data_IF_608311389006
#
_entry.id   IF_608311389006
#
_cell.length_a   1.000
_cell.length_b   1.000
_cell.length_c   1.000
_cell.angle_alpha   90.00
_cell.angle_beta   90.00
_cell.angle_gamma   90.00
#
_symmetry.space_group_name_H-M   'P 1'
#
loop_
_entity.id
_entity.type
_entity.pdbx_description
1 polymer ?
#
# COMPACT_ATOMS: atom_id res chain seq x y z
N UNK A 1 -18.18 -2.01 -0.52
CA UNK A 1 -17.11 -1.75 -1.18
C UNK A 1 -16.80 -2.74 -2.24
N UNK A 2 -16.07 -4.23 -1.50
CA UNK A 2 -16.03 -5.32 -2.81
C UNK A 2 -17.18 -5.96 -4.13
N UNK A 3 -18.34 -5.80 -3.43
CA UNK A 3 -19.69 -5.84 -4.29
C UNK A 3 -19.65 -4.58 -5.69
N UNK A 4 -19.32 -3.92 -5.29
CA UNK A 4 -19.23 -2.33 -6.49
C UNK A 4 -17.98 -2.78 -6.92
N UNK A 5 -16.80 -3.10 -6.32
CA UNK A 5 -15.71 -3.37 -7.54
C UNK A 5 -15.97 -4.59 -8.34
N UNK A 6 -16.98 -6.16 -8.02
CA UNK A 6 -16.71 -6.83 -8.57
C UNK A 6 -17.61 -6.60 -9.58
N UNK A 7 -18.95 -5.73 -9.60
CA UNK A 7 -19.69 -5.45 -10.30
C UNK A 7 -19.13 -4.46 -11.73
N UNK A 8 -18.09 -3.56 -11.42
CA UNK A 8 -17.34 -2.25 -11.96
C UNK A 8 -15.87 -3.73 -12.30
N UNK A 9 -15.71 -4.86 -12.23
CA UNK A 9 -14.68 -5.39 -12.51
C UNK A 9 -15.59 -6.60 -13.93
N UNK A 10 -16.50 -6.63 -13.54
CA UNK A 10 -17.41 -7.90 -14.66
C UNK A 10 -17.87 -6.59 -15.46
N UNK A 11 -18.25 -5.39 -15.44
CA UNK A 11 -18.50 -4.73 -16.82
C UNK A 11 -17.58 -4.29 -17.41
N UNK A 12 -16.36 -3.91 -17.10
CA UNK A 12 -15.59 -3.62 -17.72
C UNK A 12 -14.67 -4.74 -18.56
N UNK A 13 -14.89 -6.33 -17.92
CA UNK A 13 -14.28 -7.41 -18.50
C UNK A 13 -12.89 -7.46 -17.98
N UNK A 14 -12.65 -7.11 -16.68
CA UNK A 14 -11.18 -6.83 -15.84
C UNK A 14 -11.66 -7.82 -14.27
N UNK A 15 -11.20 -9.05 -14.28
CA UNK A 15 -11.19 -10.06 -13.83
C UNK A 15 -10.30 -9.44 -12.36
N UNK A 16 -11.04 -8.76 -11.45
CA UNK A 16 -9.58 -7.94 -10.91
C UNK A 16 -9.36 -9.24 -9.53
N UNK A 17 -9.79 -10.41 -9.60
CA UNK A 17 -9.59 -11.35 -8.22
C UNK A 17 -9.47 -12.26 -9.55
N UNK A 18 -9.15 -12.42 -10.69
CA UNK A 18 -8.38 -13.44 -11.49
C UNK A 18 -7.10 -14.18 -10.70
N UNK A 19 -7.24 -15.14 -10.24
CA UNK A 19 -6.27 -15.95 -9.80
C UNK A 19 -5.17 -16.70 -11.44
N UNK A 20 -4.18 -16.29 -12.07
CA UNK A 20 -3.53 -16.28 -12.83
C UNK A 20 -2.31 -17.55 -12.99
N UNK A 21 -2.36 -18.32 -11.62
CA UNK A 21 -1.50 -19.18 -11.35
C UNK A 21 -0.46 -18.92 -10.76
N UNK A 22 0.89 -20.00 -10.76
CA UNK A 22 1.92 -19.42 -9.77
C UNK A 22 2.78 -19.82 -10.84
N UNK A 23 3.92 -18.50 -11.40
CA UNK A 23 4.73 -18.62 -12.11
C UNK A 23 6.14 -18.15 -11.73
N UNK A 24 7.53 -18.62 -12.06
CA UNK A 24 9.09 -18.29 -11.12
C UNK A 24 9.11 -16.46 -11.52
N UNK A 25 8.15 -15.86 -12.77
CA UNK A 25 7.92 -14.72 -12.93
C UNK A 25 7.59 -13.84 -12.46
N UNK A 26 5.94 -14.35 -12.14
CA UNK A 26 5.32 -13.37 -10.65
C UNK A 26 6.07 -13.32 -9.57
N UNK A 27 6.96 -14.34 -9.01
CA UNK A 27 7.47 -14.32 -7.46
C UNK A 27 8.85 -13.55 -7.91
N UNK A 28 8.87 -13.51 -8.83
CA UNK A 28 10.68 -12.62 -8.76
C UNK A 28 9.77 -11.59 -8.94
N UNK A 29 8.76 -10.88 -9.62
CA UNK A 29 8.18 -9.81 -9.23
C UNK A 29 7.73 -9.11 -8.50
N UNK A 30 6.91 -10.10 -7.45
CA UNK A 30 6.60 -9.91 -6.06
C UNK A 30 7.53 -9.53 -5.06
N UNK A 31 8.89 -10.62 -4.99
CA UNK A 31 10.08 -9.93 -4.25
C UNK A 31 10.78 -8.99 -4.46
N UNK A 32 10.91 -8.59 -6.12
CA UNK A 32 11.45 -7.16 -6.37
C UNK A 32 10.33 -5.99 -5.73
N UNK A 33 9.27 -5.99 -6.33
CA UNK A 33 8.22 -4.90 -5.48
C UNK A 33 7.98 -4.88 -4.28
N UNK A 34 8.25 -6.02 -3.44
CA UNK A 34 9.05 -5.79 -1.93
C UNK A 34 9.59 -4.76 -1.71
N UNK A 35 11.05 -5.71 -1.94
CA UNK A 35 12.35 -4.87 -1.91
C UNK A 35 12.67 -3.86 -2.14
N UNK A 36 11.71 -2.96 -3.22
CA UNK A 36 11.72 -2.01 -3.48
C UNK A 36 11.03 -1.03 -2.92
N UNK A 37 10.11 -1.87 -2.65
CA UNK A 37 9.45 -1.00 -0.96
C UNK A 37 9.93 -0.74 0.26
N UNK A 38 11.09 -1.72 0.39
CA UNK A 38 11.52 -1.69 1.58
C UNK A 38 12.95 -0.91 1.26
N UNK A 39 13.16 -0.65 0.39
CA UNK A 39 14.31 0.11 0.23
C UNK A 39 14.34 1.74 -0.10
N UNK A 40 13.23 1.85 -0.67
CA UNK A 40 12.12 3.24 -0.86
C UNK A 40 11.70 3.79 0.81
N UNK A 41 11.27 2.95 1.42
CA UNK A 41 11.28 2.96 3.28
C UNK A 41 12.59 3.41 3.66
N UNK A 42 13.65 2.84 3.22
CA UNK A 42 14.63 3.22 4.22
C UNK A 42 15.56 4.36 3.32
N UNK A 43 14.92 4.68 2.38
CA UNK A 43 15.57 5.80 1.88
C UNK A 43 14.65 7.47 2.34
N UNK A 44 13.24 6.84 2.41
CA UNK A 44 12.39 8.06 3.34
C UNK A 44 12.77 8.16 4.61
N UNK A 45 13.18 7.21 5.39
CA UNK A 45 13.55 6.99 6.82
C UNK A 45 14.94 8.65 6.42
N UNK A 46 15.64 8.14 6.35
CA UNK A 46 17.10 8.57 6.28
C UNK A 46 17.21 10.16 5.69
N UNK A 47 16.19 10.18 4.86
CA UNK A 47 15.64 11.68 4.69
C UNK A 47 15.01 12.29 5.79
N UNK A 48 14.65 12.01 7.21
CA UNK A 48 13.82 12.29 8.15
C UNK A 48 14.99 13.10 8.76
N UNK A 49 14.97 14.14 10.06
CA UNK A 49 15.87 14.26 11.00
C UNK A 49 14.82 13.40 12.16
N UNK A 50 15.50 13.23 13.60
CA UNK A 50 14.76 12.92 14.82
C UNK A 50 13.92 13.36 15.02
N UNK A 51 13.96 14.82 15.08
CA UNK A 51 12.51 15.75 14.85
C UNK A 51 11.91 15.76 14.31
N UNK A 52 11.66 15.49 12.76
CA UNK A 52 10.77 14.92 12.54
C UNK A 52 10.02 13.57 12.34
N UNK A 53 10.58 12.89 12.93
CA UNK A 53 10.46 11.54 12.92
C UNK A 53 9.23 11.60 14.82
N UNK A 54 9.26 12.02 15.38
CA UNK A 54 9.17 12.20 16.53
C UNK A 54 7.48 12.77 16.73
N UNK A 55 7.32 13.76 15.64
CA UNK A 55 6.18 14.50 14.88
C UNK A 55 5.16 13.84 14.51
N UNK A 56 5.65 12.14 14.11
CA UNK A 56 4.80 11.35 13.20
C UNK A 56 3.83 10.59 13.81
N UNK A 57 2.26 10.94 13.06
CA UNK A 57 1.47 10.77 13.69
C UNK A 57 1.23 9.30 14.03
N UNK A 58 1.93 8.29 13.30
CA UNK A 58 2.02 6.76 13.37
C UNK A 58 2.68 6.18 14.08
N UNK A 59 3.44 7.35 15.08
CA UNK A 59 4.07 6.53 16.65
C UNK A 59 3.02 6.70 17.48
N UNK A 60 1.82 7.32 17.40
CA UNK A 60 0.78 7.66 18.48
C UNK A 60 -0.27 6.45 18.59
N UNK A 61 0.46 5.71 17.55
CA UNK A 61 -0.87 4.79 16.94
C UNK A 61 -0.02 3.39 17.18
N UNK A 62 1.29 3.54 18.00
CA UNK A 62 2.17 1.99 17.01
C UNK A 62 1.22 0.89 18.47
N UNK A 63 1.23 -0.14 17.87
CA UNK A 63 1.00 -1.27 18.86
C UNK A 63 1.86 -1.74 19.94
N UNK A 64 1.50 -1.37 21.25
CA UNK A 64 1.90 -1.48 22.38
C UNK A 64 1.73 -3.41 23.24
N UNK A 65 0.46 -3.98 22.95
CA UNK A 65 -0.34 -5.22 23.29
C UNK A 65 -0.16 -5.99 22.61
N UNK A 66 -0.52 -7.26 23.25
CA UNK A 66 -0.98 -8.27 22.07
C UNK A 66 -2.64 -8.30 21.44
N UNK A 67 -3.22 -7.58 22.16
CA UNK A 67 -4.63 -7.25 21.78
C UNK A 67 -4.47 -6.27 20.78
N UNK A 68 -3.94 -5.08 20.68
CA UNK A 68 -3.83 -4.05 19.81
C UNK A 68 -2.98 -5.04 18.51
N UNK A 69 -1.97 -5.73 18.74
CA UNK A 69 -1.31 -6.31 17.72
C UNK A 69 -2.09 -7.36 16.77
N UNK A 70 -2.91 -7.91 17.71
CA UNK A 70 -4.25 -8.81 16.75
C UNK A 70 -5.22 -7.79 16.09
N UNK A 71 -5.69 -6.45 16.97
CA UNK A 71 -6.64 -5.70 15.94
C UNK A 71 -5.87 -4.89 14.59
N UNK A 72 -3.95 -4.58 14.80
CA UNK A 72 -3.61 -3.86 13.78
C UNK A 72 -3.42 -4.88 12.75
N UNK A 73 -3.01 -6.33 13.05
CA UNK A 73 -2.85 -7.53 11.44
C UNK A 73 -4.36 -7.59 10.74
N UNK A 74 -5.39 -7.50 11.75
CA UNK A 74 -6.54 -7.20 10.81
C UNK A 74 -6.70 -6.04 10.31
N UNK A 75 -6.70 -4.97 10.84
CA UNK A 75 -6.66 -3.78 10.13
C UNK A 75 -5.85 -3.93 8.51
N UNK A 76 -4.86 -4.21 9.00
CA UNK A 76 -3.66 -4.14 7.79
C UNK A 76 -4.32 -5.14 6.79
N UNK A 77 -4.91 -6.29 7.00
CA UNK A 77 -5.71 -7.50 5.63
C UNK A 77 -6.61 -6.48 5.29
N UNK A 78 -7.68 -6.02 5.89
CA UNK A 78 -8.36 -5.63 5.53
C UNK A 78 -8.67 -4.09 4.81
N UNK A 79 -7.47 -3.44 4.93
CA UNK A 79 -6.56 -2.31 4.07
C UNK A 79 -6.37 -2.72 3.26
N UNK A 80 -5.15 -3.68 3.25
CA UNK A 80 -4.74 -3.83 2.08
C UNK A 80 -5.75 -4.55 1.18
N UNK A 81 -6.73 -5.38 1.08
CA UNK A 81 -7.54 -5.84 -0.33
C UNK A 81 -8.30 -4.89 -0.07
N UNK A 82 -9.00 -3.68 0.19
CA UNK A 82 -9.56 -2.39 0.17
C UNK A 82 -9.23 -1.76 -0.52
N UNK A 83 -7.68 -1.46 -0.24
CA UNK A 83 -7.29 -0.37 -1.01
C UNK A 83 -7.07 -0.68 -2.27
N UNK A 84 -5.97 -2.42 -2.59
CA UNK A 84 -5.86 -2.23 -3.77
C UNK A 84 -7.19 -2.63 -5.23
N UNK A 85 -8.62 -3.22 -4.27
CA UNK A 85 -9.46 -3.10 -4.83
C UNK A 85 -9.85 -1.97 -5.53
N UNK A 86 -10.09 -0.60 -4.63
CA UNK A 86 -10.31 0.28 -4.59
C UNK A 86 -9.71 1.44 -5.60
N UNK A 87 -8.52 1.11 -5.68
CA UNK A 87 -7.02 2.13 -6.83
C UNK A 87 -6.73 1.44 -7.84
N UNK A 88 -6.09 0.35 -7.44
CA UNK A 88 -5.71 -0.86 -8.49
C UNK A 88 -6.73 -1.63 -9.27
N UNK A 89 -7.71 -2.06 -8.86
CA UNK A 89 -9.17 -2.34 -9.54
C UNK A 89 -9.93 -1.20 -9.88
N UNK A 90 -10.98 -0.63 -8.77
CA UNK A 90 -11.75 -0.07 -9.41
C UNK A 90 -11.47 1.51 -10.00
N UNK A 91 -10.55 2.44 -9.46
CA UNK A 91 -10.32 3.37 -9.94
C UNK A 91 -10.06 3.36 -11.31
N UNK A 92 -8.63 2.56 -11.09
CA UNK A 92 -8.00 2.45 -12.63
C UNK A 92 -8.67 2.21 -13.68
N UNK A 93 -9.22 1.34 -13.51
CA UNK A 93 -10.57 0.62 -14.49
C UNK A 93 -11.50 2.01 -15.25
N UNK A 94 -11.91 2.52 -14.29
CA UNK A 94 -13.16 3.88 -14.55
C UNK A 94 -12.11 4.91 -15.77
N UNK A 95 -10.68 5.39 -14.81
CA UNK A 95 -9.85 6.20 -15.34
C UNK A 95 -9.36 5.26 -16.53
N UNK A 96 -8.95 4.41 -16.56
CA UNK A 96 -8.44 3.74 -17.61
C UNK A 96 -9.73 4.10 -19.26
N UNK A 97 -11.00 3.18 -18.94
CA UNK A 97 -12.25 3.56 -19.79
C UNK A 97 -12.37 5.13 -20.25
N UNK A 98 -11.76 5.66 -19.34
CA UNK A 98 -12.19 7.33 -19.17
C UNK A 98 -11.44 7.63 -20.23
N UNK A 99 -10.16 7.53 -19.84
CA UNK A 99 -9.38 8.51 -21.00
C UNK A 99 -8.64 7.54 -22.24
N UNK A 100 -8.67 6.17 -22.27
CA UNK A 100 -7.98 5.62 -22.91
C UNK A 100 -6.53 5.28 -23.05
N UNK A 101 -5.51 5.84 -21.74
CA UNK A 101 -4.41 5.49 -21.62
C UNK A 101 -4.45 5.04 -20.00
N UNK A 102 -3.68 3.75 -19.85
CA UNK A 102 -3.53 2.70 -18.82
C UNK A 102 -2.47 3.46 -17.89
N UNK A 103 -1.45 4.02 -18.58
CA UNK A 103 -0.27 4.73 -17.95
C UNK A 103 -1.21 6.19 -17.16
N UNK A 104 -1.84 6.75 -17.72
CA UNK A 104 -2.03 8.08 -17.08
C UNK A 104 -3.24 7.47 -16.13
N UNK A 105 -4.45 6.90 -16.24
CA UNK A 105 -4.94 6.01 -15.05
C UNK A 105 -4.52 5.03 -13.77
N UNK A 106 -3.00 4.97 -14.27
CA UNK A 106 -2.06 4.31 -12.71
C UNK A 106 -1.57 5.49 -12.57
N UNK A 107 -1.48 6.90 -13.17
CA UNK A 107 -0.62 8.05 -12.31
C UNK A 107 -1.65 8.65 -11.44
N UNK A 108 -3.03 8.78 -12.23
CA UNK A 108 -4.03 9.66 -11.34
C UNK A 108 -4.42 9.22 -10.31
N UNK A 109 -5.26 7.53 -10.11
CA UNK A 109 -5.25 6.49 -9.12
C UNK A 109 -4.09 6.56 -7.97
N UNK A 110 -2.57 6.79 -8.53
CA UNK A 110 -1.57 6.58 -7.59
C UNK A 110 -1.49 8.10 -6.84
N UNK A 111 -2.02 9.03 -7.59
CA UNK A 111 -2.26 10.45 -7.20
C UNK A 111 -3.38 10.76 -5.83
N UNK A 112 -4.33 9.86 -6.32
CA UNK A 112 -5.48 10.39 -5.80
C UNK A 112 -5.12 9.36 -4.23
N UNK A 113 -4.37 7.98 -4.18
CA UNK A 113 -4.40 7.32 -3.18
C UNK A 113 -3.06 8.07 -1.76
N UNK A 114 -2.13 8.31 -2.51
CA UNK A 114 -1.41 9.36 -1.69
C UNK A 114 -2.16 10.48 -1.63
N UNK A 115 -2.71 11.25 -1.86
CA UNK A 115 -3.67 12.59 -1.44
C UNK A 115 -4.49 12.59 -0.17
N UNK A 116 -5.22 11.03 -0.23
CA UNK A 116 -5.74 10.33 0.94
C UNK A 116 -4.76 9.98 1.99
N UNK A 117 -3.48 10.31 1.84
CA UNK A 117 -2.82 10.33 2.63
C UNK A 117 -1.93 11.11 3.40
N UNK A 118 -2.44 12.08 3.34
CA UNK A 118 -1.98 13.81 3.22
C UNK A 118 -1.77 14.15 4.53
N UNK A 119 -2.44 13.23 5.51
CA UNK A 119 -2.22 13.76 6.78
C UNK A 119 -0.84 13.29 7.54
N UNK A 120 -0.42 12.12 6.90
CA UNK A 120 0.91 11.56 6.72
C UNK A 120 2.37 12.85 6.31
N UNK A 121 1.88 13.80 5.67
CA UNK A 121 2.96 14.73 5.30
C UNK A 121 3.53 14.52 4.18
N UNK A 122 4.32 15.48 3.14
CA UNK A 122 4.26 15.87 2.08
C UNK A 122 5.65 14.41 1.89
N UNK A 123 6.54 14.37 3.06
CA UNK A 123 7.15 13.19 2.53
C UNK A 123 6.86 11.86 2.55
N UNK A 124 6.04 11.65 3.00
CA UNK A 124 5.12 10.35 3.39
C UNK A 124 4.18 9.96 1.89
N UNK A 125 3.36 11.58 1.74
CA UNK A 125 2.77 11.77 0.57
C UNK A 125 3.87 11.25 -0.69
N UNK A 126 4.80 11.47 -1.23
CA UNK A 126 5.79 11.47 -2.15
C UNK A 126 6.33 9.60 -2.34
N UNK A 127 6.69 9.57 -0.55
CA UNK A 127 6.68 8.00 -1.16
C UNK A 127 5.56 7.22 -1.23
N UNK A 128 4.50 7.33 -0.72
CA UNK A 128 2.90 7.13 -1.10
C UNK A 128 2.50 6.50 -2.85
N UNK A 129 2.90 7.84 -2.94
CA UNK A 129 2.74 7.94 -4.79
C UNK A 129 3.97 7.06 -5.24
N UNK A 130 5.11 7.02 -5.19
CA UNK A 130 6.13 6.20 -5.56
C UNK A 130 5.88 4.77 -5.59
N UNK A 131 4.83 4.12 -3.85
CA UNK A 131 4.43 2.91 -3.77
C UNK A 131 3.54 2.57 -4.96
N UNK A 132 2.77 3.66 -4.56
CA UNK A 132 1.19 2.95 -5.96
C UNK A 132 2.00 2.66 -7.00
N UNK A 133 2.36 3.58 -7.48
CA UNK A 133 3.49 3.08 -8.99
C UNK A 133 3.44 1.72 -9.15
N UNK A 134 4.77 0.88 -7.98
CA UNK A 134 5.53 0.06 -8.07
C UNK A 134 4.22 -1.22 -7.51
N UNK A 135 3.37 -0.78 -7.22
CA UNK A 135 2.38 -1.83 -7.04
C UNK A 135 1.16 -2.02 -8.75
N UNK A 136 0.68 -0.48 -9.09
CA UNK A 136 0.52 -0.64 -10.50
C UNK A 136 0.94 -1.33 -11.16
N UNK A 137 2.58 -0.80 -11.14
CA UNK A 137 3.45 -1.79 -12.07
C UNK A 137 3.48 -3.48 -11.88
N UNK A 138 3.34 -3.78 -10.43
CA UNK A 138 3.15 -5.30 -10.16
C UNK A 138 2.10 -5.92 -11.20
N UNK A 139 0.90 -5.13 -10.35
CA UNK A 139 -0.21 -5.82 -10.90
C UNK A 139 -0.42 -5.77 -12.97
N UNK A 140 0.15 -4.65 -12.80
CA UNK A 140 0.36 -4.40 -15.00
C UNK A 140 0.90 -6.39 -15.12
N UNK A 141 2.15 -6.21 -14.91
CA UNK A 141 3.14 -7.35 -15.22
C UNK A 141 2.92 -8.91 -14.45
N UNK A 142 1.62 -8.96 -13.76
CA UNK A 142 1.44 -9.97 -12.83
C UNK A 142 -0.08 -10.78 -13.68
N UNK A 143 -0.66 -9.57 -13.84
CA UNK A 143 -2.74 -9.90 -13.90
C UNK A 143 -3.06 -10.09 -13.27
N UNK A 144 -2.67 -9.81 -12.00
CA UNK A 144 -3.84 -10.15 -10.51
C UNK A 144 -3.33 -8.75 -9.35
N UNK A 145 -4.36 -8.81 -8.69
CA UNK A 145 -4.43 -8.11 -7.72
C UNK A 145 -4.14 -8.57 -5.95
N UNK A 146 -4.08 -10.15 -6.14
CA UNK A 146 -3.90 -11.09 -4.68
C UNK A 146 -1.84 -10.64 -4.53
N UNK A 147 -1.14 -10.99 -5.62
CA UNK A 147 0.32 -10.50 -5.35
C UNK A 147 0.38 -9.27 -4.87
N UNK A 148 -0.35 -8.16 -5.40
CA UNK A 148 -0.18 -6.41 -4.77
C UNK A 148 -0.97 -6.64 -3.29
N UNK A 149 -1.88 -7.21 -2.80
CA UNK A 149 -2.67 -7.67 -1.53
C UNK A 149 -1.48 -7.86 -0.47
N UNK A 150 -0.94 -9.08 -0.98
CA UNK A 150 -0.20 -10.22 -0.06
C UNK A 150 1.51 -8.70 0.10
N UNK A 151 1.76 -7.94 -0.96
CA UNK A 151 2.80 -7.45 -0.93
C UNK A 151 2.57 -5.72 -0.01
N UNK A 152 1.40 -5.42 0.29
CA UNK A 152 0.84 -4.68 0.72
C UNK A 152 0.76 -4.66 2.36
N UNK A 153 0.44 -5.88 2.17
CA UNK A 153 -0.04 -6.21 3.49
C UNK A 153 1.24 -6.93 4.58
N UNK A 154 2.24 -7.33 3.91
CA UNK A 154 3.17 -7.69 4.07
C UNK A 154 4.45 -6.46 4.60
N UNK A 155 4.36 -5.12 3.68
CA UNK A 155 4.78 -3.86 3.62
C UNK A 155 4.13 -2.99 4.75
N UNK A 156 3.25 -3.24 5.00
CA UNK A 156 2.73 -2.03 5.91
C UNK A 156 2.88 -3.45 7.46
N UNK A 157 2.92 -4.45 7.48
CA UNK A 157 3.04 -5.60 8.78
C UNK A 157 4.84 -5.22 9.23
N UNK A 158 5.27 -4.88 8.23
CA UNK A 158 6.49 -4.36 8.37
C UNK A 158 6.93 -3.64 8.82
N UNK A 159 6.42 -2.47 8.44
CA UNK A 159 6.40 -0.80 8.78
C UNK A 159 5.44 -0.48 10.16
N UNK A 160 4.65 -1.75 10.24
CA UNK A 160 3.67 -1.26 11.66
C UNK A 160 5.24 -1.75 13.11
N UNK A 161 5.57 -3.10 12.52
CA UNK A 161 6.52 -3.73 13.74
C UNK A 161 8.02 -2.63 13.83
N UNK A 162 8.83 -2.12 12.78
CA UNK A 162 9.84 -1.29 12.79
C UNK A 162 9.01 0.03 13.62
N UNK A 163 7.77 0.63 13.19
CA UNK A 163 7.28 2.29 13.65
C UNK A 163 7.05 1.72 15.43
N UNK A 164 6.42 0.65 15.58
CA UNK A 164 6.20 0.18 17.24
C UNK A 164 7.93 -0.37 17.89
N UNK A 165 8.66 -0.60 17.39
CA UNK A 165 10.33 -0.75 18.06
C UNK A 165 10.65 0.41 17.95
N UNK A 166 11.07 1.54 16.68
CA UNK A 166 11.17 3.09 17.08
C UNK A 166 10.07 3.77 18.41
N UNK A 167 8.59 3.30 18.10
CA UNK A 167 8.03 4.06 19.19
C UNK A 167 8.55 3.63 20.70
N UNK A 168 9.07 2.61 21.15
CA UNK A 168 9.48 2.62 22.53
C UNK A 168 10.94 3.07 22.72
N UNK A 169 11.34 3.67 22.11
CA UNK A 169 12.99 4.04 22.16
C UNK A 169 12.57 5.71 22.16
N UNK A 170 11.63 6.00 21.21
CA UNK A 170 11.65 7.71 21.08
C UNK A 170 10.27 8.81 22.01
N UNK A 171 9.40 7.83 22.21
CA UNK A 171 8.40 8.32 22.96
C UNK A 171 8.79 8.32 24.42
N UNK A 172 8.45 9.11 25.12
CA UNK A 172 8.25 9.14 27.03
C UNK A 172 7.44 8.07 27.15
N UNK A 173 8.01 6.64 28.04
CA UNK A 173 6.83 6.26 28.56
C UNK A 173 5.72 6.79 29.29
N UNK A 174 4.96 6.95 29.14
CA UNK A 174 3.39 7.45 30.28
C UNK A 174 3.28 6.30 31.22
N UNK A 175 3.97 6.36 32.82
CA UNK A 175 4.23 5.64 33.68
C UNK A 175 2.55 6.04 34.22
#
# INVERSE_FOLDING_TARGET
MLAFAWLTGREFGFPFLAWGGFSVRNVLATIAAFAGLLVLRVLVRRSRTDAERRELAVFRFAPRTAAEWRATVLMIGVTAVSEEVAYRGVAHAVLWWTFGNGYLAAGLAAAGFAGAHAVQGRKSMTMIFVTALVMHALVAGTGTLFLAMAVHAAFDLYAGWRIAVEARTLLPQET
#
